data_IF_954589337236
#
_entry.id   IF_954589337236
#
_cell.length_a   1.000
_cell.length_b   1.000
_cell.length_c   1.000
_cell.angle_alpha   90.00
_cell.angle_beta   90.00
_cell.angle_gamma   90.00
#
_symmetry.space_group_name_H-M   'P 1'
#
loop_
_entity.id
_entity.type
_entity.pdbx_description
1 polymer ?
#
# COMPACT_ATOMS: atom_id res chain seq x y z
N UNK A 1 8.70 17.72 7.17
CA UNK A 1 7.17 18.05 6.93
C UNK A 1 6.08 17.35 6.23
N UNK A 2 5.35 17.27 6.41
CA UNK A 2 4.21 16.44 5.92
C UNK A 2 3.27 17.16 5.61
N UNK A 3 3.42 17.75 4.31
CA UNK A 3 2.17 18.71 4.06
C UNK A 3 1.85 18.56 2.43
N UNK A 4 0.34 19.37 1.36
CA UNK A 4 0.12 18.73 0.14
C UNK A 4 0.69 19.82 -0.83
N UNK A 5 0.18 19.46 -2.12
CA UNK A 5 1.04 19.80 -3.18
C UNK A 5 0.74 21.61 -3.03
N UNK A 6 -0.34 22.39 -2.71
CA UNK A 6 -0.45 23.79 -2.60
C UNK A 6 0.30 24.28 -2.12
N UNK A 7 1.00 24.09 -1.09
CA UNK A 7 2.07 25.03 -0.37
C UNK A 7 3.57 24.57 -1.02
N UNK A 8 3.86 23.38 -1.98
CA UNK A 8 5.04 23.26 -2.08
C UNK A 8 5.87 24.47 -2.83
N UNK A 9 5.93 25.66 -3.44
CA UNK A 9 6.05 26.89 -3.79
C UNK A 9 6.92 27.37 -2.48
N UNK A 10 6.39 27.59 -1.48
CA UNK A 10 6.87 28.02 0.31
C UNK A 10 8.08 26.76 0.35
N UNK A 11 8.23 25.44 0.04
CA UNK A 11 8.97 24.71 0.05
C UNK A 11 9.99 24.42 -0.53
N UNK A 12 9.61 24.62 -1.69
CA UNK A 12 10.64 24.66 -2.71
C UNK A 12 11.74 25.93 -3.64
N UNK A 13 10.89 27.01 -2.84
CA UNK A 13 11.51 28.22 -2.98
C UNK A 13 12.07 29.21 -1.48
N UNK A 14 11.09 29.36 -1.19
CA UNK A 14 11.05 30.26 -0.23
C UNK A 14 11.82 29.59 0.95
N UNK A 15 11.67 28.77 1.76
CA UNK A 15 12.02 27.63 2.77
C UNK A 15 13.54 27.52 2.41
N UNK A 16 13.53 26.89 1.18
CA UNK A 16 15.51 26.70 0.92
C UNK A 16 15.96 28.22 1.14
N UNK A 17 15.32 29.26 0.22
CA UNK A 17 15.92 30.80 0.19
C UNK A 17 16.52 30.92 1.74
N UNK A 18 15.24 31.07 2.72
CA UNK A 18 15.92 31.20 4.33
C UNK A 18 16.81 30.26 5.02
N UNK A 19 16.65 29.05 4.71
CA UNK A 19 17.75 27.88 5.15
C UNK A 19 19.38 28.41 4.64
N UNK A 20 19.33 28.97 3.29
CA UNK A 20 20.72 29.29 2.86
C UNK A 20 21.18 30.58 3.03
N UNK A 21 20.40 31.24 3.71
CA UNK A 21 20.55 32.70 4.05
C UNK A 21 21.14 32.66 5.61
N UNK A 22 20.57 31.59 6.15
CA UNK A 22 21.16 31.00 8.01
C UNK A 22 22.30 30.05 7.69
N UNK A 23 22.76 29.89 6.88
CA UNK A 23 23.90 28.71 6.49
C UNK A 23 23.36 27.28 6.96
N UNK A 24 22.62 27.28 6.92
CA UNK A 24 21.21 25.96 7.46
C UNK A 24 21.95 24.50 6.03
N UNK A 25 21.41 23.25 6.67
CA UNK A 25 21.30 22.09 5.59
C UNK A 25 20.10 22.33 4.72
N UNK A 26 20.15 21.84 3.06
CA UNK A 26 19.02 22.08 2.66
C UNK A 26 18.21 20.55 2.63
N UNK A 27 16.71 20.83 2.75
CA UNK A 27 16.55 19.47 2.60
C UNK A 27 17.44 18.43 1.31
N UNK A 28 17.01 17.04 2.17
CA UNK A 28 17.87 15.97 0.71
C UNK A 28 16.40 16.08 -0.72
N UNK A 29 14.95 16.23 -0.08
CA UNK A 29 14.37 15.54 -1.28
C UNK A 29 12.61 16.54 -0.72
N UNK A 30 12.21 16.83 -1.56
CA UNK A 30 11.03 17.29 -1.17
C UNK A 30 9.69 16.89 -2.24
N UNK A 31 8.53 16.31 -2.13
CA UNK A 31 8.06 15.61 -2.57
C UNK A 31 6.39 16.26 -2.74
N UNK A 32 5.80 16.74 -3.22
CA UNK A 32 4.48 16.95 -3.26
C UNK A 32 3.51 16.20 -3.53
N UNK A 33 2.48 15.60 -2.79
CA UNK A 33 1.64 14.92 -2.93
C UNK A 33 0.24 15.27 -3.19
N UNK A 34 -0.85 14.96 -4.07
CA UNK A 34 -1.86 15.55 -4.71
C UNK A 34 -2.57 15.69 -3.59
N UNK A 35 -4.08 16.23 -4.09
CA UNK A 35 -5.20 16.11 -3.10
C UNK A 35 -5.78 14.50 -3.47
N UNK A 36 -6.72 14.64 -2.15
CA UNK A 36 -7.97 13.30 -2.08
C UNK A 36 -9.43 14.00 -2.32
N UNK A 37 -9.57 13.92 -3.85
CA UNK A 37 -10.98 14.46 -4.29
C UNK A 37 -11.99 13.80 -4.63
N UNK A 38 -13.72 13.93 -4.02
CA UNK A 38 -14.46 13.39 -4.41
C UNK A 38 -14.87 13.46 -6.36
N UNK A 39 -15.78 12.44 -6.19
CA UNK A 39 -15.87 12.44 -7.69
C UNK A 39 -16.83 13.78 -8.29
N UNK A 40 -17.45 14.52 -7.04
CA UNK A 40 -17.74 16.01 -7.84
C UNK A 40 -16.56 17.22 -7.72
N UNK A 41 -15.89 16.64 -7.56
CA UNK A 41 -14.17 17.33 -7.06
C UNK A 41 -13.84 17.28 -5.67
N UNK A 42 -13.37 19.07 -5.45
CA UNK A 42 -12.84 19.13 -3.67
C UNK A 42 -13.33 18.66 -2.64
N UNK A 43 -13.09 18.44 -1.88
CA UNK A 43 -13.86 18.25 -0.32
C UNK A 43 -14.17 19.34 0.09
N UNK A 44 -15.11 19.45 0.53
CA UNK A 44 -15.57 21.39 1.20
C UNK A 44 -16.30 20.57 2.43
N UNK A 45 -16.45 21.11 3.72
CA UNK A 45 -17.28 21.65 4.54
C UNK A 45 -18.55 22.40 4.15
N UNK A 46 -19.03 22.89 3.32
CA UNK A 46 -19.76 23.86 3.18
C UNK A 46 -20.75 22.80 1.68
N UNK A 47 -20.30 22.11 1.27
CA UNK A 47 -21.13 20.88 0.35
C UNK A 47 -21.32 19.27 1.08
N UNK A 48 -21.24 19.58 1.85
CA UNK A 48 -20.89 18.22 2.97
C UNK A 48 -20.78 16.83 2.55
N UNK A 49 -19.45 17.15 1.59
CA UNK A 49 -19.14 15.91 1.20
C UNK A 49 -17.86 15.53 1.48
N UNK A 50 -17.73 15.99 2.87
CA UNK A 50 -16.42 15.22 3.37
C UNK A 50 -16.26 14.32 3.91
N UNK A 51 -15.19 13.62 4.00
CA UNK A 51 -15.18 11.69 4.26
C UNK A 51 -14.07 12.25 5.54
N UNK A 52 -14.47 11.96 6.48
CA UNK A 52 -13.68 12.31 8.00
C UNK A 52 -13.12 10.84 8.26
N UNK A 53 -11.86 10.65 8.42
CA UNK A 53 -11.00 9.57 8.85
C UNK A 53 -11.54 8.57 9.64
N UNK A 54 -12.10 9.40 11.15
CA UNK A 54 -12.55 8.46 11.85
C UNK A 54 -13.80 7.88 11.70
N UNK A 55 -14.70 8.39 10.64
CA UNK A 55 -15.88 7.35 10.48
C UNK A 55 -15.32 6.10 9.49
N UNK A 56 -14.09 5.58 8.81
CA UNK A 56 -13.52 5.06 8.05
C UNK A 56 -12.90 4.21 8.94
N UNK A 57 -12.38 4.65 9.99
CA UNK A 57 -12.02 3.57 11.20
C UNK A 57 -12.57 3.44 11.86
N UNK A 58 -13.37 3.70 12.60
CA UNK A 58 -15.02 3.25 13.25
C UNK A 58 -15.34 1.76 12.56
N UNK A 59 -15.46 1.84 11.48
CA UNK A 59 -16.45 1.14 10.45
C UNK A 59 -15.18 -0.23 10.11
N UNK A 60 -14.08 0.30 9.53
CA UNK A 60 -13.54 -0.77 8.94
C UNK A 60 -12.04 -1.23 9.51
N UNK A 61 -11.50 -0.35 10.61
CA UNK A 61 -10.11 -0.37 11.35
C UNK A 61 -9.10 0.39 10.37
N UNK A 62 -8.21 0.89 11.32
CA UNK A 62 -7.13 2.06 10.86
C UNK A 62 -6.51 1.12 9.41
N UNK A 63 -6.07 -0.21 9.76
CA UNK A 63 -5.13 -0.84 8.61
C UNK A 63 -6.12 -0.71 7.22
N UNK A 64 -7.63 -0.86 7.07
CA UNK A 64 -7.69 -1.02 5.28
C UNK A 64 -7.92 0.29 5.63
N UNK A 65 -7.74 1.45 6.33
CA UNK A 65 -7.56 2.84 5.60
C UNK A 65 -6.23 3.11 5.04
N UNK A 66 -5.42 2.64 6.01
CA UNK A 66 -4.29 2.91 5.42
C UNK A 66 -3.79 2.22 4.25
N UNK A 67 -4.12 1.28 4.19
CA UNK A 67 -3.89 0.51 3.21
C UNK A 67 -4.40 0.91 1.97
N UNK A 68 -5.63 0.88 1.91
CA UNK A 68 -6.74 2.14 0.79
C UNK A 68 -6.03 3.31 0.30
N UNK A 69 -5.52 4.14 0.94
CA UNK A 69 -4.90 5.23 0.82
C UNK A 69 -3.24 5.42 0.20
N UNK A 70 -2.70 3.90 0.93
CA UNK A 70 -1.41 3.86 0.19
C UNK A 70 -1.76 3.30 -1.05
N UNK A 71 -2.80 2.29 -1.14
CA UNK A 71 -2.71 1.32 -2.33
C UNK A 71 -3.25 2.04 -3.71
N UNK A 72 -4.09 2.76 -3.52
CA UNK A 72 -5.45 3.51 -4.84
C UNK A 72 -4.84 4.89 -4.68
N UNK A 73 -4.45 5.68 -4.26
CA UNK A 73 -3.67 7.01 -4.25
C UNK A 73 -2.46 6.63 -4.92
N UNK A 74 -2.23 7.10 -6.25
CA UNK A 74 -0.74 7.27 -6.72
C UNK A 74 -0.25 8.39 -6.12
N UNK A 75 0.98 8.16 -5.27
CA UNK A 75 1.37 9.30 -4.47
C UNK A 75 2.17 10.38 -5.57
N UNK A 76 1.90 11.77 -5.14
CA UNK A 76 2.34 12.57 -6.26
C UNK A 76 1.28 13.14 -7.29
N UNK A 77 -0.07 12.50 -7.68
CA UNK A 77 -1.17 12.64 -8.33
C UNK A 77 -2.42 12.67 -7.36
N UNK A 78 -3.04 13.43 -8.43
CA UNK A 78 -4.79 13.33 -7.11
C UNK A 78 -5.34 12.30 -7.56
N UNK A 79 -5.79 11.55 -6.24
CA UNK A 79 -6.71 10.70 -6.02
C UNK A 79 -8.75 10.84 -6.09
N UNK A 80 -8.90 10.27 -6.42
CA UNK A 80 -10.50 9.93 -6.26
C UNK A 80 -10.92 9.25 -5.51
N UNK A 81 -11.42 9.77 -4.42
CA UNK A 81 -12.28 8.41 -3.24
C UNK A 81 -13.63 8.31 -3.58
N UNK A 82 -13.82 7.07 -3.74
CA UNK A 82 -15.60 6.75 -3.66
C UNK A 82 -15.46 5.47 -2.80
N UNK A 83 -16.82 5.55 -2.11
CA UNK A 83 -16.76 4.23 -0.96
C UNK A 83 -17.00 3.09 -1.65
N UNK A 84 -17.26 2.78 -2.97
CA UNK A 84 -17.70 1.70 -3.28
C UNK A 84 -15.75 1.55 -3.77
N UNK A 85 -14.94 1.96 -4.38
CA UNK A 85 -13.90 1.55 -4.67
C UNK A 85 -13.06 1.29 -3.08
N UNK A 86 -13.44 1.85 -2.22
CA UNK A 86 -12.65 1.76 -0.94
C UNK A 86 -13.16 0.38 -0.42
N UNK A 87 -14.69 -0.19 -0.65
CA UNK A 87 -14.99 -1.28 -0.21
C UNK A 87 -14.60 -2.44 -1.18
N UNK A 88 -14.44 -2.19 -2.47
CA UNK A 88 -13.94 -3.17 -3.42
C UNK A 88 -12.65 -3.29 -3.33
N UNK A 89 -11.91 -2.62 -3.17
CA UNK A 89 -10.36 -2.89 -2.49
C UNK A 89 -10.10 -3.47 -1.35
N UNK A 90 -10.87 -3.18 -0.37
CA UNK A 90 -10.87 -4.11 1.22
C UNK A 90 -11.44 -5.41 0.34
N UNK A 91 -12.49 -5.90 -0.25
CA UNK A 91 -12.48 -6.90 -0.56
C UNK A 91 -11.94 -7.61 -1.26
N UNK A 92 -11.57 -7.26 -2.51
CA UNK A 92 -10.64 -7.73 -3.29
C UNK A 92 -8.81 -8.40 -2.71
N UNK A 93 -8.86 -7.58 -2.57
CA UNK A 93 -7.00 -7.38 -1.77
C UNK A 93 -6.77 -7.95 -0.62
N UNK A 94 -7.60 -7.38 0.90
CA UNK A 94 -7.56 -8.20 1.83
C UNK A 94 -8.43 -9.12 2.15
N UNK A 95 -9.56 -9.18 2.05
CA UNK A 95 -10.65 -10.43 2.30
C UNK A 95 -9.97 -11.35 1.37
N UNK A 96 -10.18 -11.40 0.15
CA UNK A 96 -10.22 -12.45 -0.97
C UNK A 96 -9.18 -12.70 -1.17
N UNK A 97 -7.90 -11.52 -1.49
CA UNK A 97 -6.60 -12.78 -2.09
C UNK A 97 -5.79 -12.72 -0.53
N UNK A 98 -5.02 -12.01 -0.07
CA UNK A 98 -4.36 -12.09 1.88
C UNK A 98 -5.21 -13.11 2.86
N UNK A 99 -6.75 -12.79 2.79
CA UNK A 99 -7.63 -13.74 3.56
C UNK A 99 -7.49 -15.06 3.35
N UNK A 100 -7.45 -14.83 1.87
CA UNK A 100 -8.05 -16.33 1.25
C UNK A 100 -6.36 -17.14 1.73
N UNK A 101 -5.38 -16.58 1.12
CA UNK A 101 -3.86 -17.49 1.17
C UNK A 101 -4.12 -17.84 2.43
N UNK A 102 -4.29 -17.04 3.80
CA UNK A 102 -4.30 -17.36 4.99
C UNK A 102 -4.78 -18.33 5.57
N UNK A 103 -6.32 -18.06 5.28
CA UNK A 103 -7.50 -19.32 5.77
C UNK A 103 -7.30 -20.76 5.02
N UNK A 104 -6.51 -20.39 3.74
CA UNK A 104 -6.11 -21.71 3.40
C UNK A 104 -5.24 -22.34 3.95
N UNK A 105 -3.77 -21.89 3.78
CA UNK A 105 -2.71 -22.36 4.38
C UNK A 105 -2.67 -22.99 5.57
N UNK A 106 -3.42 -22.05 6.68
CA UNK A 106 -4.42 -22.62 8.14
C UNK A 106 -4.94 -23.80 7.64
N UNK A 107 -6.07 -23.79 7.10
CA UNK A 107 -6.72 -24.99 7.34
C UNK A 107 -6.24 -26.39 6.41
N UNK A 108 -5.08 -26.19 5.54
CA UNK A 108 -4.23 -27.00 5.13
C UNK A 108 -3.31 -27.57 6.44
N UNK A 109 -2.68 -26.88 6.74
CA UNK A 109 -1.62 -27.10 7.92
C UNK A 109 -2.66 -27.98 9.15
N UNK A 110 -3.64 -27.07 9.52
CA UNK A 110 -4.69 -28.34 10.77
C UNK A 110 -5.01 -29.07 9.88
N UNK A 111 -5.48 -29.56 8.85
CA UNK A 111 -5.88 -31.11 8.14
C UNK A 111 -4.73 -31.91 7.80
N UNK A 112 -3.60 -31.64 7.99
CA UNK A 112 -2.62 -33.00 7.28
C UNK A 112 -1.78 -32.22 8.22
N UNK A 113 -1.20 -31.80 9.12
CA UNK A 113 -0.46 -31.54 10.09
C UNK A 113 -0.46 -31.21 11.63
N UNK A 114 -1.42 -31.55 11.73
CA UNK A 114 -2.37 -31.28 13.10
C UNK A 114 -2.11 -29.83 13.70
N UNK A 115 -1.93 -28.85 13.05
CA UNK A 115 -2.01 -27.57 13.51
C UNK A 115 -0.22 -27.37 13.33
N UNK A 116 0.41 -28.72 13.34
CA UNK A 116 2.03 -28.49 13.19
C UNK A 116 3.03 -27.67 11.82
N UNK A 117 3.77 -26.96 12.06
CA UNK A 117 4.16 -26.62 10.46
C UNK A 117 5.17 -27.72 10.52
N UNK A 118 5.23 -28.39 8.73
CA UNK A 118 6.14 -28.87 9.10
C UNK A 118 7.29 -29.08 8.70
N UNK A 119 8.44 -29.91 8.77
CA UNK A 119 9.55 -29.93 8.24
C UNK A 119 10.12 -29.34 7.03
N UNK A 120 10.84 -28.41 6.17
CA UNK A 120 11.18 -28.61 5.25
C UNK A 120 11.28 -29.71 4.61
N UNK A 121 10.96 -29.68 2.98
CA UNK A 121 11.07 -30.83 2.35
C UNK A 121 12.66 -30.79 1.67
N UNK A 122 13.28 -32.23 2.00
CA UNK A 122 14.81 -31.73 1.18
C UNK A 122 14.87 -32.01 -0.66
N UNK A 123 13.84 -31.94 -1.38
CA UNK A 123 13.55 -32.08 -2.63
C UNK A 123 12.62 -31.02 -2.76
N UNK A 124 13.37 -29.99 -3.78
CA UNK A 124 12.10 -28.71 -4.06
C UNK A 124 11.69 -29.06 -5.61
N UNK A 125 10.70 -28.49 -5.77
CA UNK A 125 9.72 -28.94 -7.14
C UNK A 125 10.57 -27.20 -8.14
N UNK A 126 9.99 -27.51 -9.09
CA UNK A 126 10.12 -26.11 -10.17
C UNK A 126 9.14 -25.05 -9.69
N UNK A 127 8.39 -25.39 -8.90
CA UNK A 127 7.01 -24.56 -8.25
C UNK A 127 7.78 -23.70 -7.15
N UNK A 128 8.40 -24.46 -6.52
CA UNK A 128 8.77 -23.94 -4.96
C UNK A 128 10.16 -22.96 -5.29
N UNK A 129 10.48 -23.68 -6.51
CA UNK A 129 11.93 -22.56 -7.07
C UNK A 129 11.35 -20.95 -8.02
N UNK A 130 10.77 -21.48 -8.47
CA UNK A 130 10.12 -20.31 -8.72
C UNK A 130 9.24 -19.25 -7.92
N UNK A 131 8.62 -19.51 -7.02
CA UNK A 131 7.92 -18.94 -5.96
C UNK A 131 9.04 -18.09 -4.82
N UNK A 132 9.88 -18.81 -4.44
CA UNK A 132 11.53 -18.35 -4.22
C UNK A 132 12.26 -17.22 -4.86
N UNK A 133 11.64 -17.21 -5.83
CA UNK A 133 12.94 -16.11 -7.14
C UNK A 133 12.03 -14.91 -6.91
N UNK A 134 10.50 -15.38 -7.19
CA UNK A 134 10.12 -14.47 -6.79
C UNK A 134 9.86 -13.47 -6.12
N UNK A 135 9.88 -14.10 -4.40
CA UNK A 135 9.95 -13.79 -3.25
C UNK A 135 11.09 -12.61 -3.08
N UNK A 136 12.33 -13.07 -3.77
CA UNK A 136 13.47 -12.43 -3.44
C UNK A 136 13.56 -10.96 -4.37
N UNK A 137 12.94 -11.32 -5.59
CA UNK A 137 12.71 -10.08 -6.99
C UNK A 137 11.47 -9.22 -6.32
N UNK A 138 10.44 -9.42 -5.79
CA UNK A 138 9.28 -8.49 -4.91
C UNK A 138 9.47 -7.88 -3.84
N UNK A 139 10.89 -8.36 -3.02
CA UNK A 139 11.73 -7.72 -2.00
C UNK A 139 12.38 -6.66 -2.26
N UNK A 140 13.25 -7.00 -3.46
CA UNK A 140 14.07 -6.06 -3.99
C UNK A 140 13.50 -4.74 -4.62
N UNK A 141 12.05 -4.80 -5.49
CA UNK A 141 11.41 -4.38 -6.17
C UNK A 141 10.61 -2.92 -5.47
N UNK A 142 10.05 -4.00 -4.38
CA UNK A 142 9.19 -3.12 -3.10
C UNK A 142 10.02 -2.17 -2.92
N UNK A 143 11.29 -2.82 -1.84
CA UNK A 143 11.82 -1.65 -1.39
C UNK A 143 12.92 -0.64 -2.13
N UNK A 144 12.87 -0.43 -3.43
CA UNK A 144 13.02 0.61 -4.37
C UNK A 144 11.63 1.72 -4.73
N UNK A 145 10.74 0.66 -5.23
CA UNK A 145 9.59 1.62 -4.69
C UNK A 145 9.49 2.34 -3.95
N UNK A 146 9.06 2.31 -2.44
CA UNK A 146 9.55 2.61 -1.02
C UNK A 146 10.20 3.90 -0.92
N UNK A 147 11.36 3.04 -1.51
CA UNK A 147 12.41 4.85 -1.62
C UNK A 147 12.20 5.92 -2.56
N UNK A 148 11.64 5.49 -3.32
CA UNK A 148 10.90 6.37 -4.15
C UNK A 148 9.43 6.81 -4.12
N UNK A 149 8.99 6.76 -2.94
CA UNK A 149 7.89 7.19 -2.55
C UNK A 149 6.71 6.56 -3.35
N UNK A 150 6.76 5.59 -4.33
CA UNK A 150 6.12 5.06 -4.69
C UNK A 150 4.81 4.22 -4.31
N UNK A 151 4.55 4.17 -3.18
CA UNK A 151 3.74 3.39 -2.31
C UNK A 151 2.73 2.08 -3.03
N UNK A 152 2.11 2.52 -3.84
CA UNK A 152 1.11 2.01 -4.98
C UNK A 152 2.00 0.87 -5.55
N UNK A 153 2.59 1.06 -6.46
CA UNK A 153 3.69 0.06 -7.15
C UNK A 153 4.30 -0.79 -6.16
N UNK A 154 4.83 -0.68 -4.64
CA UNK A 154 5.56 -1.54 -3.99
C UNK A 154 4.15 -2.27 -3.17
N UNK A 155 3.26 -1.65 -3.08
CA UNK A 155 2.20 -2.68 -2.62
C UNK A 155 1.95 -3.44 -3.79
N UNK A 156 1.74 -3.38 -5.09
CA UNK A 156 1.18 -3.60 -6.40
C UNK A 156 2.53 -5.08 -6.28
N UNK A 157 3.61 -5.21 -5.89
CA UNK A 157 4.66 -5.51 -6.06
C UNK A 157 4.42 -6.76 -5.13
N UNK A 158 4.19 -6.68 -3.24
CA UNK A 158 3.48 -7.54 -2.82
C UNK A 158 2.16 -8.26 -3.29
N UNK A 159 1.11 -7.86 -3.90
CA UNK A 159 -0.06 -8.19 -3.92
C UNK A 159 0.51 -9.36 -5.49
N UNK A 160 1.54 -8.94 -6.08
CA UNK A 160 2.07 -10.10 -6.86
C UNK A 160 2.37 -11.53 -6.64
N UNK A 161 3.28 -11.11 -5.51
CA UNK A 161 3.22 -12.55 -4.65
C UNK A 161 2.43 -13.34 -3.93
N UNK A 162 1.50 -12.65 -3.48
CA UNK A 162 0.19 -12.92 -2.73
C UNK A 162 -0.69 -13.71 -3.57
N UNK A 163 -0.24 -13.51 -5.14
CA UNK A 163 -1.21 -14.22 -6.31
C UNK A 163 -1.03 -15.34 -6.41
N UNK A 164 0.64 -15.23 -6.60
CA UNK A 164 1.49 -16.06 -7.17
C UNK A 164 1.21 -17.50 -6.07
N UNK A 165 1.26 -17.24 -4.60
CA UNK A 165 1.33 -17.66 -3.65
C UNK A 165 0.00 -18.29 -3.40
N UNK A 166 -0.97 -17.76 -3.77
CA UNK A 166 -2.70 -18.53 -4.01
C UNK A 166 -2.43 -19.44 -4.75
N UNK A 167 -1.78 -18.93 -6.20
CA UNK A 167 -2.17 -19.99 -7.33
C UNK A 167 -0.99 -21.31 -6.59
N UNK A 168 0.06 -21.08 -6.16
CA UNK A 168 1.28 -22.39 -5.82
C UNK A 168 0.49 -22.95 -4.80
N UNK A 169 -0.43 -22.75 -4.25
CA UNK A 169 -1.32 -23.49 -2.99
C UNK A 169 -2.53 -24.46 -3.87
N UNK A 170 -2.50 -24.52 -5.06
CA UNK A 170 -3.34 -24.98 -6.11
C UNK A 170 -2.20 -26.16 -6.95
N UNK A 171 -1.03 -25.92 -6.80
CA UNK A 171 -0.16 -26.57 -7.50
C UNK A 171 0.25 -27.72 -7.21
#
# INVERSE_FOLDING_TARGET
HMVGKEIVRFHTIYWPIMLMALDLPLPKKIFGHGWLLMKEGKMSKSKGNVVYPDMLVERFGLDALRYYLMREVTFGSDGIFTPEDYVNRINYDLANDLGNLLNRTIAMINKYFGGNIPAALAAETAFDAELKAMAAEVTENYQKEMDNMQFSSALSETWRLISRANKYVDE
#
